data_IF_084237865316
#
_entry.id   IF_084237865316
#
_cell.length_a   1.000
_cell.length_b   1.000
_cell.length_c   1.000
_cell.angle_alpha   90.00
_cell.angle_beta   90.00
_cell.angle_gamma   90.00
#
_symmetry.space_group_name_H-M   'P 1'
#
loop_
_entity.id
_entity.type
_entity.pdbx_description
1 polymer ?
#
# COMPACT_ATOMS: atom_id res chain seq x y z
N UNK A 1 19.16 -36.26 11.94
CA UNK A 1 18.41 -36.22 11.04
C UNK A 1 18.96 -37.45 9.68
N UNK A 2 18.28 -38.43 9.64
CA UNK A 2 18.91 -38.74 8.48
C UNK A 2 17.96 -38.40 7.20
N UNK A 3 19.21 -38.17 6.10
CA UNK A 3 18.99 -37.75 4.66
C UNK A 3 18.97 -38.99 3.51
N UNK A 4 17.78 -39.41 3.31
CA UNK A 4 17.96 -40.13 1.73
C UNK A 4 18.72 -39.78 0.68
N UNK A 5 19.42 -40.44 -0.14
CA UNK A 5 19.96 -39.56 -1.06
C UNK A 5 19.60 -40.92 -2.18
N UNK A 6 18.74 -40.41 -3.10
CA UNK A 6 18.73 -41.26 -4.45
C UNK A 6 19.40 -40.30 -5.58
N UNK A 7 19.72 -41.33 -6.30
CA UNK A 7 20.35 -40.67 -7.91
C UNK A 7 19.87 -41.63 -8.97
N UNK A 8 19.67 -40.77 -9.65
CA UNK A 8 18.40 -41.00 -11.15
C UNK A 8 19.34 -41.01 -12.42
N UNK A 9 19.82 -41.76 -13.20
CA UNK A 9 20.68 -41.29 -14.60
C UNK A 9 19.72 -41.60 -15.68
N UNK A 10 19.16 -40.51 -16.28
CA UNK A 10 18.55 -40.48 -17.36
C UNK A 10 19.33 -39.92 -18.70
N UNK A 11 19.41 -40.34 -19.42
CA UNK A 11 20.41 -40.16 -20.81
C UNK A 11 19.93 -38.70 -21.01
N UNK A 12 21.28 -38.00 -20.51
CA UNK A 12 21.91 -36.45 -20.47
C UNK A 12 21.09 -35.68 -19.72
N UNK A 13 20.40 -35.69 -18.74
CA UNK A 13 20.53 -35.42 -17.31
C UNK A 13 21.05 -36.32 -16.02
N UNK A 14 20.99 -35.77 -14.94
CA UNK A 14 21.52 -36.38 -13.67
C UNK A 14 20.71 -35.56 -12.37
N UNK A 15 19.50 -36.49 -11.66
CA UNK A 15 19.12 -36.45 -10.95
C UNK A 15 19.11 -36.57 -9.27
N UNK A 16 19.55 -35.18 -9.06
CA UNK A 16 19.90 -35.70 -7.22
C UNK A 16 18.51 -35.47 -6.99
N UNK A 17 18.16 -36.56 -5.98
CA UNK A 17 17.01 -35.88 -4.65
C UNK A 17 17.31 -36.20 -3.69
N UNK A 18 17.69 -35.11 -2.96
CA UNK A 18 17.74 -34.93 -1.47
C UNK A 18 16.47 -34.89 -0.86
N UNK A 19 15.80 -36.07 0.32
CA UNK A 19 14.67 -35.67 0.90
C UNK A 19 14.95 -35.59 2.52
N UNK A 20 14.15 -34.21 2.72
CA UNK A 20 14.26 -34.16 4.30
C UNK A 20 13.30 -34.36 4.82
N UNK A 21 12.62 -34.90 6.29
CA UNK A 21 11.65 -34.97 6.53
C UNK A 21 10.47 -34.63 6.68
N UNK A 22 11.18 -33.35 6.46
CA UNK A 22 9.60 -32.16 6.18
C UNK A 22 9.33 -31.45 5.00
N UNK A 23 10.27 -31.34 4.00
CA UNK A 23 10.09 -31.40 2.62
C UNK A 23 10.59 -32.17 1.38
N UNK A 24 10.17 -32.17 0.44
CA UNK A 24 10.72 -32.84 -0.59
C UNK A 24 10.88 -31.66 -1.73
N UNK A 25 12.22 -31.52 -1.71
CA UNK A 25 12.79 -30.68 -2.70
C UNK A 25 13.83 -31.40 -3.64
N UNK A 26 13.42 -31.61 -5.31
CA UNK A 26 13.99 -32.55 -6.56
C UNK A 26 14.92 -31.23 -6.71
N UNK A 27 16.22 -31.63 -7.13
CA UNK A 27 17.44 -30.31 -7.91
C UNK A 27 17.74 -30.95 -8.97
N UNK A 28 17.59 -30.61 -10.14
CA UNK A 28 17.77 -31.05 -11.59
C UNK A 28 19.26 -30.54 -12.17
N UNK A 29 20.22 -31.24 -12.58
CA UNK A 29 21.28 -30.82 -13.09
C UNK A 29 21.31 -31.02 -14.80
N UNK A 30 21.74 -30.24 -15.73
CA UNK A 30 21.98 -30.37 -17.04
C UNK A 30 23.57 -30.28 -17.51
N UNK A 31 24.01 -30.88 -18.28
CA UNK A 31 25.87 -31.41 -18.53
C UNK A 31 25.71 -30.04 -19.09
N UNK A 32 25.25 -29.20 -19.33
CA UNK A 32 26.06 -26.98 -19.87
C UNK A 32 25.88 -26.72 -18.64
N UNK A 33 26.26 -26.67 -17.85
CA UNK A 33 26.27 -25.96 -16.71
C UNK A 33 25.79 -24.21 -16.54
N UNK A 34 24.35 -24.77 -16.41
CA UNK A 34 22.93 -24.36 -16.27
C UNK A 34 22.31 -25.05 -14.76
N UNK A 35 22.48 -24.73 -13.57
CA UNK A 35 21.70 -24.49 -12.87
C UNK A 35 20.39 -23.94 -12.83
N UNK A 36 18.91 -24.93 -12.81
CA UNK A 36 17.94 -24.51 -12.68
C UNK A 36 17.50 -25.00 -11.30
N UNK A 37 16.70 -24.26 -10.60
CA UNK A 37 16.22 -24.40 -9.09
C UNK A 37 14.65 -24.61 -9.15
N UNK A 38 13.93 -25.51 -8.57
CA UNK A 38 12.81 -26.08 -8.34
C UNK A 38 12.18 -25.27 -7.15
N UNK A 39 12.73 -24.42 -6.08
CA UNK A 39 12.26 -23.88 -5.02
C UNK A 39 13.63 -22.92 -4.78
N UNK A 40 13.28 -21.68 -3.71
CA UNK A 40 14.14 -20.48 -3.32
C UNK A 40 14.91 -20.86 -2.39
N UNK A 41 15.13 -22.25 -1.76
CA UNK A 41 15.55 -22.34 -0.40
C UNK A 41 16.67 -23.00 -0.14
N UNK A 42 17.47 -23.33 -1.24
CA UNK A 42 19.03 -24.54 -1.21
C UNK A 42 19.86 -23.57 -2.18
N UNK A 43 20.89 -22.95 -2.19
CA UNK A 43 21.86 -22.94 -3.16
C UNK A 43 23.18 -23.63 -2.09
N UNK A 44 23.25 -24.59 -3.33
CA UNK A 44 24.38 -25.21 -3.32
C UNK A 44 25.81 -25.23 -4.36
N UNK A 45 26.80 -24.63 -4.06
CA UNK A 45 27.55 -24.23 -4.93
C UNK A 45 29.09 -25.42 -5.13
N UNK A 46 28.68 -26.79 -6.10
CA UNK A 46 29.91 -27.48 -6.35
C UNK A 46 30.91 -27.05 -7.15
N UNK A 47 31.95 -27.56 -6.73
CA UNK A 47 33.23 -27.02 -7.43
C UNK A 47 33.20 -27.97 -8.50
N UNK A 48 33.84 -27.56 -9.57
CA UNK A 48 34.57 -28.63 -10.94
C UNK A 48 35.19 -30.07 -10.74
N UNK A 49 34.07 -30.99 -10.50
CA UNK A 49 35.15 -32.50 -10.32
C UNK A 49 35.49 -32.29 -11.51
N UNK A 50 36.88 -32.54 -12.12
CA UNK A 50 37.61 -33.23 -13.05
C UNK A 50 37.98 -34.20 -13.54
N UNK A 51 37.31 -35.36 -13.73
CA UNK A 51 37.21 -36.58 -14.19
C UNK A 51 39.39 -37.20 -14.06
N UNK A 52 39.19 -37.68 -12.82
CA UNK A 52 40.83 -39.03 -12.97
C UNK A 52 40.06 -39.73 -11.60
N UNK A 53 40.57 -40.64 -11.61
CA UNK A 53 40.43 -42.46 -10.78
C UNK A 53 39.82 -42.09 -9.43
N UNK A 54 38.33 -42.67 -9.63
CA UNK A 54 37.80 -43.39 -8.85
C UNK A 54 38.23 -44.76 -7.81
N UNK A 55 39.21 -44.25 -7.33
CA UNK A 55 39.93 -45.28 -6.10
C UNK A 55 40.46 -45.14 -4.96
N UNK A 56 40.46 -43.81 -4.35
CA UNK A 56 40.94 -44.03 -3.27
C UNK A 56 40.24 -41.73 -2.77
N UNK A 57 39.31 -41.88 -2.72
CA UNK A 57 38.82 -40.24 -2.26
C UNK A 57 38.34 -40.67 -0.67
N UNK A 58 39.62 -40.06 0.08
CA UNK A 58 38.99 -40.24 1.35
C UNK A 58 38.53 -38.08 1.45
N UNK A 59 36.38 -38.46 1.05
CA UNK A 59 36.05 -36.89 0.49
C UNK A 59 36.44 -36.31 2.13
N UNK A 60 36.92 -35.66 1.93
CA UNK A 60 37.67 -34.50 2.72
C UNK A 60 36.13 -33.55 2.64
N UNK A 61 35.37 -33.60 3.16
CA UNK A 61 33.96 -32.37 2.53
C UNK A 61 34.29 -31.14 3.65
N UNK A 62 35.06 -30.53 2.50
CA UNK A 62 35.05 -29.04 3.16
C UNK A 62 33.31 -28.79 2.90
N UNK A 63 32.35 -29.27 3.94
CA UNK A 63 31.33 -28.05 4.44
C UNK A 63 31.74 -27.04 4.33
N UNK A 64 32.62 -26.30 3.36
CA UNK A 64 31.74 -24.65 3.34
C UNK A 64 30.49 -24.78 3.88
N UNK A 65 30.19 -24.28 4.44
CA UNK A 65 28.70 -24.35 5.07
C UNK A 65 28.73 -22.50 4.47
N UNK A 66 28.52 -22.03 4.04
CA UNK A 66 28.13 -20.48 3.38
C UNK A 66 26.77 -20.78 3.83
N UNK A 67 26.86 -20.17 5.19
CA UNK A 67 25.47 -19.63 6.03
C UNK A 67 25.75 -18.39 5.12
N UNK A 68 25.34 -18.17 4.10
CA UNK A 68 24.00 -17.39 3.18
C UNK A 68 23.05 -17.87 4.08
N UNK A 69 22.64 -16.82 5.20
CA UNK A 69 21.80 -16.37 6.08
C UNK A 69 21.07 -16.16 5.04
N UNK A 70 19.87 -17.13 4.50
CA UNK A 70 18.80 -16.27 3.77
C UNK A 70 18.34 -15.36 5.15
N UNK A 71 18.80 -13.99 5.61
CA UNK A 71 18.05 -13.09 5.81
C UNK A 71 16.81 -13.28 4.67
N UNK A 72 15.46 -13.89 4.84
CA UNK A 72 14.41 -13.10 4.76
C UNK A 72 14.68 -11.75 4.81
N UNK A 73 15.16 -10.58 4.02
CA UNK A 73 15.22 -9.65 4.20
C UNK A 73 13.39 -9.22 4.14
N UNK A 74 12.80 -9.51 5.58
CA UNK A 74 11.46 -9.02 6.03
C UNK A 74 11.44 -7.49 4.76
N UNK A 75 10.95 -7.72 3.60
CA UNK A 75 10.56 -6.49 3.21
C UNK A 75 10.21 -5.63 3.86
N UNK A 76 11.17 -4.52 4.07
CA UNK A 76 11.20 -3.28 4.59
C UNK A 76 9.67 -2.70 4.59
N UNK A 77 9.00 -2.54 6.20
CA UNK A 77 7.54 -2.55 6.22
C UNK A 77 7.69 -0.95 5.95
N UNK A 78 6.50 -0.37 5.11
CA UNK A 78 6.25 1.14 5.10
C UNK A 78 5.48 1.95 6.20
N UNK A 79 5.72 2.90 6.50
CA UNK A 79 5.16 3.65 7.29
C UNK A 79 5.19 5.17 6.45
N UNK A 80 3.83 5.82 6.89
CA UNK A 80 3.72 6.93 6.38
C UNK A 80 2.62 7.73 6.49
N UNK A 81 2.26 8.68 5.49
CA UNK A 81 0.94 9.14 5.29
C UNK A 81 0.58 9.78 4.29
N UNK A 82 -0.85 10.24 3.93
CA UNK A 82 -1.27 10.83 2.84
C UNK A 82 -1.43 12.52 3.02
N UNK A 83 -0.20 13.05 2.80
CA UNK A 83 -0.15 14.52 3.10
C UNK A 83 -0.71 15.47 1.34
N UNK A 84 -1.37 14.60 0.84
CA UNK A 84 -1.52 15.44 -0.65
C UNK A 84 -2.35 16.92 -0.07
N UNK A 85 -2.40 17.74 1.03
CA UNK A 85 -2.97 18.84 1.03
C UNK A 85 -1.90 19.58 2.00
N UNK A 86 -0.54 18.84 1.84
CA UNK A 86 0.16 19.72 2.82
C UNK A 86 1.00 21.07 1.95
N UNK A 87 0.78 21.29 0.58
CA UNK A 87 1.06 22.51 0.14
C UNK A 87 0.26 23.32 -0.08
N UNK A 88 -1.16 23.57 0.25
CA UNK A 88 -1.63 24.47 0.59
C UNK A 88 -1.82 24.78 1.82
N UNK A 89 -1.42 24.31 2.66
CA UNK A 89 -1.11 24.98 3.98
C UNK A 89 0.32 25.69 4.27
N UNK A 90 1.29 24.80 3.81
CA UNK A 90 2.35 25.69 3.35
C UNK A 90 1.91 27.06 2.94
N UNK A 91 1.35 27.04 1.62
CA UNK A 91 0.81 28.23 0.73
C UNK A 91 0.19 29.51 1.44
N UNK A 92 -0.54 28.84 2.73
CA UNK A 92 -1.44 29.87 3.61
C UNK A 92 -0.34 30.30 5.13
N UNK A 93 0.69 29.41 4.88
CA UNK A 93 1.50 29.54 5.89
C UNK A 93 1.69 29.12 7.34
N UNK A 94 0.79 27.81 7.37
CA UNK A 94 0.95 26.98 8.68
C UNK A 94 2.17 26.92 8.88
N UNK A 95 2.04 26.74 10.46
CA UNK A 95 3.99 26.27 10.90
C UNK A 95 3.39 25.12 11.52
N UNK A 96 4.13 24.40 11.14
CA UNK A 96 4.58 22.90 12.14
C UNK A 96 5.40 23.35 13.10
N UNK A 97 5.52 22.18 14.15
CA UNK A 97 6.20 22.64 14.73
C UNK A 97 6.26 21.21 15.64
N UNK A 98 7.68 20.78 16.18
CA UNK A 98 7.61 19.76 17.47
C UNK A 98 7.07 19.79 18.63
N UNK A 99 7.47 18.49 19.42
CA UNK A 99 6.40 18.44 20.37
C UNK A 99 7.50 19.53 21.60
N UNK A 100 8.44 20.31 21.34
CA UNK A 100 9.25 21.45 22.20
C UNK A 100 8.78 22.65 21.03
N UNK A 101 7.96 23.20 20.33
CA UNK A 101 7.62 24.04 19.54
C UNK A 101 8.09 24.69 18.69
N UNK A 102 9.87 23.94 18.16
CA UNK A 102 9.99 24.56 17.29
C UNK A 102 10.25 24.26 15.92
N UNK A 103 10.00 25.42 15.36
CA UNK A 103 9.32 25.13 13.40
C UNK A 103 10.09 23.82 12.74
N UNK A 104 9.58 23.18 12.28
CA UNK A 104 10.11 22.17 11.35
C UNK A 104 9.66 22.36 9.92
N UNK A 105 10.56 21.19 8.70
CA UNK A 105 9.42 20.82 7.55
C UNK A 105 9.08 19.76 7.77
N UNK A 106 7.52 19.64 7.20
CA UNK A 106 7.17 18.28 7.45
C UNK A 106 7.62 17.25 7.24
N UNK A 107 7.83 17.19 6.24
CA UNK A 107 8.49 16.05 4.88
C UNK A 107 9.56 15.41 5.88
N UNK A 108 10.61 16.27 6.08
CA UNK A 108 11.85 16.00 6.50
C UNK A 108 11.43 15.58 8.27
N UNK A 109 10.39 16.11 8.86
CA UNK A 109 9.94 15.98 10.04
C UNK A 109 9.07 14.45 9.78
N UNK A 110 8.21 14.27 9.34
CA UNK A 110 8.11 12.61 8.95
C UNK A 110 9.28 11.52 9.10
N UNK A 111 10.11 12.26 7.97
CA UNK A 111 11.47 11.19 7.80
C UNK A 111 12.28 11.09 9.18
N UNK A 112 12.24 11.93 9.55
CA UNK A 112 13.25 11.90 10.93
C UNK A 112 12.47 11.31 12.06
N UNK A 113 11.47 11.59 12.26
CA UNK A 113 10.37 10.28 13.24
C UNK A 113 10.71 8.74 12.42
N UNK A 114 11.15 8.42 11.40
CA UNK A 114 11.33 6.59 10.81
C UNK A 114 9.96 6.81 10.04
N UNK A 115 9.10 7.50 9.45
CA UNK A 115 8.77 7.61 8.04
C UNK A 115 9.49 7.02 6.90
N UNK A 116 9.31 6.69 5.94
CA UNK A 116 9.72 6.54 5.02
C UNK A 116 9.00 6.02 3.48
N UNK A 117 7.55 6.53 3.44
CA UNK A 117 6.67 6.58 2.62
C UNK A 117 5.95 7.53 2.97
N UNK A 118 5.21 8.18 1.81
CA UNK A 118 4.43 8.91 1.63
C UNK A 118 3.30 8.62 0.14
N UNK A 119 2.13 8.74 0.72
CA UNK A 119 1.44 8.70 -0.38
C UNK A 119 0.29 10.33 -0.84
N UNK A 120 -0.19 10.21 -1.90
CA UNK A 120 -0.55 11.35 -2.20
C UNK A 120 -2.04 10.62 -3.23
N UNK A 121 -3.01 11.26 -3.16
CA UNK A 121 -4.43 11.12 -4.16
C UNK A 121 -3.79 11.88 -5.59
N UNK A 122 -4.48 12.01 -6.89
CA UNK A 122 -4.76 12.42 -7.85
C UNK A 122 -6.45 12.00 -8.31
N UNK A 123 -6.31 13.37 -8.67
CA UNK A 123 -7.69 13.54 -9.38
C UNK A 123 -7.66 13.98 -10.87
N UNK A 124 -8.57 13.65 -11.76
CA UNK A 124 -8.52 13.80 -13.02
C UNK A 124 -8.33 15.05 -13.58
N UNK A 125 -9.39 16.22 -13.16
CA UNK A 125 -9.04 17.49 -13.17
C UNK A 125 -10.63 18.34 -12.32
N UNK A 126 -9.58 18.50 -10.96
CA UNK A 126 -10.22 19.21 -10.01
C UNK A 126 -10.94 20.56 -9.82
N UNK A 127 -10.86 21.33 -11.05
CA UNK A 127 -11.33 22.48 -11.41
C UNK A 127 -12.57 21.90 -11.94
N UNK A 128 -12.83 20.82 -11.92
CA UNK A 128 -14.42 20.35 -12.38
C UNK A 128 -15.20 19.85 -11.20
N UNK A 129 -14.29 19.70 -10.07
CA UNK A 129 -14.69 19.52 -8.59
C UNK A 129 -16.14 20.94 -8.33
N UNK A 130 -17.33 20.28 -7.63
CA UNK A 130 -18.14 21.22 -6.95
C UNK A 130 -17.75 22.17 -5.96
N UNK A 131 -17.92 23.24 -5.64
CA UNK A 131 -17.21 24.14 -5.04
C UNK A 131 -16.79 23.41 -3.27
N UNK A 132 -18.21 22.90 -2.84
CA UNK A 132 -17.91 22.14 -1.66
C UNK A 132 -16.70 21.33 -1.26
N UNK A 133 -16.59 20.53 -2.25
CA UNK A 133 -15.67 19.67 -2.18
C UNK A 133 -14.07 20.25 -2.89
N UNK A 134 -13.71 21.54 -2.98
CA UNK A 134 -13.03 22.32 -3.10
C UNK A 134 -12.47 22.93 -1.78
N UNK A 135 -13.81 23.25 -1.32
CA UNK A 135 -13.75 24.13 -0.02
C UNK A 135 -13.13 22.78 0.81
N UNK A 136 -13.32 21.23 0.51
CA UNK A 136 -12.80 20.38 1.77
C UNK A 136 -10.98 20.26 1.06
N UNK A 137 -11.08 20.83 -0.15
CA UNK A 137 -9.58 20.60 -0.32
C UNK A 137 -9.05 19.39 -1.42
N UNK A 138 -10.20 19.81 -2.82
CA UNK A 138 -9.76 19.32 -4.22
C UNK A 138 -8.83 20.13 -4.67
N UNK A 139 -7.92 19.78 -5.17
CA UNK A 139 -7.20 20.54 -5.68
C UNK A 139 -5.70 19.77 -6.10
N UNK A 140 -5.77 18.38 -6.15
CA UNK A 140 -4.88 17.62 -6.62
C UNK A 140 -4.76 17.50 -8.24
N UNK A 141 -4.21 18.11 -8.88
CA UNK A 141 -3.94 17.90 -10.54
C UNK A 141 -2.59 17.28 -10.96
N UNK A 142 -2.47 16.97 -12.18
CA UNK A 142 -1.31 16.22 -11.97
C UNK A 142 0.27 17.13 -11.73
N UNK A 143 0.06 18.52 -12.29
CA UNK A 143 1.72 19.20 -12.00
C UNK A 143 1.75 19.57 -10.80
N UNK A 144 0.12 19.88 -9.41
CA UNK A 144 0.41 19.94 -8.06
C UNK A 144 1.30 18.23 -7.74
N UNK A 145 0.42 17.15 -7.88
CA UNK A 145 1.46 16.09 -7.50
C UNK A 145 2.29 15.39 -7.58
N UNK A 146 3.00 15.79 -9.04
CA UNK A 146 4.29 16.15 -9.68
C UNK A 146 5.62 16.90 -8.70
N UNK A 147 4.94 17.80 -8.20
CA UNK A 147 5.79 18.61 -7.50
C UNK A 147 5.99 17.98 -6.19
N UNK A 148 4.67 17.98 -5.41
CA UNK A 148 4.70 17.07 -4.13
C UNK A 148 5.67 15.72 -4.08
N UNK A 149 5.15 15.00 -5.07
CA UNK A 149 6.22 13.51 -5.56
C UNK A 149 7.54 13.71 -5.39
N UNK A 150 7.85 15.21 -6.18
CA UNK A 150 9.12 15.26 -6.09
C UNK A 150 10.12 15.75 -4.81
N UNK A 151 9.28 16.83 -3.98
CA UNK A 151 9.93 16.96 -2.80
C UNK A 151 10.05 15.41 -2.29
N UNK A 152 8.77 14.73 -1.95
CA UNK A 152 8.73 12.84 -1.29
C UNK A 152 10.34 12.55 -1.77
N UNK A 153 10.26 12.35 -3.24
CA UNK A 153 11.77 11.68 -3.54
C UNK A 153 13.06 12.27 -3.28
N UNK A 154 12.97 13.94 -3.27
CA UNK A 154 14.15 14.12 -3.04
C UNK A 154 14.55 14.22 -1.53
N UNK A 155 13.70 13.88 -0.58
CA UNK A 155 13.62 14.16 0.63
C UNK A 155 14.31 11.91 0.51
N UNK A 156 14.02 11.47 -0.21
CA UNK A 156 14.83 9.96 -0.06
C UNK A 156 13.42 9.23 0.02
N UNK A 157 12.33 9.25 0.26
CA UNK A 157 10.84 8.60 1.03
C UNK A 157 10.62 7.94 -0.13
N UNK A 158 9.99 7.14 -0.18
CA UNK A 158 9.26 6.13 -1.03
C UNK A 158 7.86 7.03 -1.58
N UNK A 159 7.34 7.11 -2.54
CA UNK A 159 6.04 7.80 -3.06
C UNK A 159 5.17 7.04 -4.16
N UNK A 160 4.42 7.19 -2.61
CA UNK A 160 2.77 6.34 -3.59
C UNK A 160 1.87 7.10 -4.34
N UNK A 161 1.48 6.60 -5.67
CA UNK A 161 0.66 7.77 -5.99
C UNK A 161 -0.84 6.88 -6.27
N UNK A 162 -1.77 7.95 -5.67
CA UNK A 162 -3.08 7.48 -5.23
C UNK A 162 -4.41 7.76 -6.43
N UNK A 163 -4.83 7.17 -7.50
CA UNK A 163 -5.55 7.40 -8.62
C UNK A 163 -6.99 7.41 -7.95
N UNK A 164 -7.72 8.55 -8.23
CA UNK A 164 -9.30 8.45 -7.62
C UNK A 164 -10.04 8.09 -8.99
N UNK A 165 -9.10 8.62 -10.22
CA UNK A 165 -10.53 8.47 -11.52
C UNK A 165 -11.52 9.31 -10.99
N UNK A 166 -11.36 10.50 -11.12
CA UNK A 166 -12.64 11.10 -10.40
C UNK A 166 -12.33 12.59 -10.59
N UNK A 167 -12.93 13.83 -10.46
CA UNK A 167 -12.80 15.17 -10.47
C UNK A 167 -12.64 15.44 -9.52
N UNK A 168 -13.06 14.97 -8.29
CA UNK A 168 -13.06 14.83 -7.01
C UNK A 168 -12.88 13.54 -6.06
N UNK A 169 -13.39 13.60 -4.47
CA UNK A 169 -13.39 12.45 -4.06
C UNK A 169 -13.68 11.21 -4.73
N UNK A 170 -13.44 10.61 -5.02
CA UNK A 170 -13.97 8.79 -4.89
C UNK A 170 -14.07 7.85 -3.26
N UNK A 171 -14.83 7.69 -3.41
CA UNK A 171 -14.95 7.00 -1.97
C UNK A 171 -16.58 6.22 -1.99
N UNK A 172 -16.60 5.50 -0.86
CA UNK A 172 -17.73 3.96 -0.75
C UNK A 172 -19.01 4.94 -1.34
N UNK A 173 -19.13 5.83 -1.09
CA UNK A 173 -20.54 6.59 -1.54
C UNK A 173 -20.50 7.18 -2.51
N UNK A 174 -19.69 7.38 -3.12
CA UNK A 174 -19.15 8.35 -5.08
C UNK A 174 -18.25 7.63 -5.46
N UNK A 175 -18.63 7.29 -7.02
CA UNK A 175 -17.13 7.12 -7.85
C UNK A 175 -17.56 7.69 -9.16
N UNK A 176 -17.96 8.88 -9.18
CA UNK A 176 -18.09 9.60 -10.17
C UNK A 176 -17.54 9.64 -11.39
N UNK A 177 -17.88 9.40 -12.29
CA UNK A 177 -17.31 10.05 -13.91
C UNK A 177 -16.67 11.34 -13.59
N UNK A 178 -15.14 11.64 -14.15
CA UNK A 178 -15.09 12.92 -15.00
C UNK A 178 -16.04 13.19 -15.60
N UNK A 179 -16.27 14.93 -15.37
CA UNK A 179 -17.10 15.64 -16.20
C UNK A 179 -16.55 15.51 -17.76
N UNK A 180 -15.21 15.26 -18.96
CA UNK A 180 -15.10 15.76 -19.65
C UNK A 180 -15.25 14.22 -20.44
N UNK A 181 -15.09 13.17 -19.64
CA UNK A 181 -15.15 11.40 -20.14
C UNK A 181 -16.59 11.90 -21.13
N UNK A 182 -17.06 11.85 -21.56
CA UNK A 182 -18.40 12.72 -21.88
C UNK A 182 -19.27 10.45 -22.54
N UNK A 183 -18.46 9.82 -22.98
CA UNK A 183 -18.30 8.16 -23.97
C UNK A 183 -18.94 7.60 -22.31
N UNK A 184 -19.53 7.45 -22.33
CA UNK A 184 -19.63 6.35 -20.84
C UNK A 184 -19.55 5.00 -21.37
N UNK A 185 -19.01 4.45 -22.38
CA UNK A 185 -19.24 3.05 -22.82
C UNK A 185 -18.19 2.28 -22.23
N UNK A 186 -18.68 1.57 -21.57
CA UNK A 186 -17.53 0.47 -21.14
C UNK A 186 -16.08 0.67 -22.11
N UNK A 187 -15.36 0.57 -23.56
CA UNK A 187 -14.37 0.57 -23.87
C UNK A 187 -13.98 2.01 -23.88
N UNK A 188 -14.60 3.07 -24.26
CA UNK A 188 -14.40 4.37 -23.93
C UNK A 188 -13.95 4.45 -22.64
N UNK A 189 -14.59 4.30 -21.54
CA UNK A 189 -13.86 4.22 -20.06
C UNK A 189 -12.90 3.93 -19.30
N UNK A 190 -12.12 2.31 -20.47
CA UNK A 190 -11.05 1.97 -20.27
C UNK A 190 -10.17 2.23 -20.91
N UNK A 191 -10.50 2.96 -21.96
CA UNK A 191 -9.56 3.81 -23.23
C UNK A 191 -9.09 5.21 -21.81
N UNK A 192 -9.90 5.68 -21.13
CA UNK A 192 -9.53 6.99 -20.18
C UNK A 192 -9.00 6.62 -19.08
N UNK A 193 -9.23 5.91 -18.76
CA UNK A 193 -8.82 5.22 -17.84
C UNK A 193 -7.10 5.15 -18.06
N UNK A 194 -6.86 4.42 -19.13
CA UNK A 194 -5.65 4.38 -19.38
C UNK A 194 -4.68 5.22 -20.02
N UNK A 195 -5.33 6.19 -20.49
CA UNK A 195 -4.73 7.68 -21.13
C UNK A 195 -4.16 8.56 -20.31
N UNK A 196 -5.30 8.95 -19.45
CA UNK A 196 -5.09 9.47 -17.82
C UNK A 196 -3.91 8.37 -16.88
N UNK A 197 -4.02 7.43 -16.96
CA UNK A 197 -2.77 6.94 -15.74
C UNK A 197 -1.35 7.04 -16.80
N UNK A 198 -1.56 6.90 -18.29
CA UNK A 198 -0.13 7.09 -18.96
C UNK A 198 0.25 8.43 -18.81
N UNK A 199 -0.26 9.45 -19.02
CA UNK A 199 -0.33 10.21 -19.04
C UNK A 199 0.30 11.51 -17.38
N UNK A 200 -0.17 10.57 -16.28
CA UNK A 200 -0.25 11.08 -14.95
C UNK A 200 1.37 10.63 -14.98
N UNK A 201 1.83 9.31 -15.23
CA UNK A 201 2.50 8.39 -14.79
C UNK A 201 3.85 8.83 -15.87
N UNK A 202 3.88 9.56 -17.27
CA UNK A 202 4.91 10.04 -17.82
C UNK A 202 5.04 11.97 -17.51
N UNK A 203 4.35 12.45 -16.69
CA UNK A 203 4.39 13.60 -15.72
C UNK A 203 5.28 13.49 -14.47
N UNK A 204 4.88 12.33 -13.92
CA UNK A 204 5.68 11.99 -12.62
C UNK A 204 7.08 11.39 -12.95
N UNK A 205 7.35 11.23 -14.09
CA UNK A 205 8.89 10.53 -14.12
C UNK A 205 9.31 12.12 -14.69
N UNK A 206 8.66 12.76 -15.52
CA UNK A 206 9.47 13.74 -15.73
C UNK A 206 10.43 14.88 -14.98
N UNK A 207 9.15 14.86 -13.95
CA UNK A 207 9.58 15.86 -12.60
C UNK A 207 10.59 14.94 -11.61
N UNK A 208 11.28 13.89 -11.82
CA UNK A 208 11.56 13.10 -10.90
C UNK A 208 10.89 12.25 -9.84
N UNK A 209 9.58 12.45 -9.97
CA UNK A 209 8.25 12.20 -8.72
C UNK A 209 8.41 10.81 -9.48
N UNK A 210 8.82 9.39 -9.63
CA UNK A 210 8.40 8.40 -10.39
C UNK A 210 7.76 7.41 -8.93
N UNK A 211 6.59 6.86 -8.91
CA UNK A 211 6.46 6.29 -8.19
C UNK A 211 6.78 5.23 -7.36
N UNK A 212 6.92 4.53 -6.25
CA UNK A 212 7.23 3.55 -5.79
C UNK A 212 6.41 2.20 -5.75
N UNK A 213 5.22 3.41 -5.61
CA UNK A 213 3.66 2.24 -5.01
C UNK A 213 2.92 2.89 -6.01
N UNK A 214 1.47 2.21 -6.70
CA UNK A 214 0.58 3.20 -7.61
C UNK A 214 -0.65 2.67 -6.82
N UNK A 215 -1.36 3.32 -6.47
CA UNK A 215 -3.08 2.68 -5.75
C UNK A 215 -3.93 2.90 -7.39
N UNK A 216 -5.00 1.87 -7.69
CA UNK A 216 -5.41 1.62 -9.21
C UNK A 216 -7.00 1.72 -8.45
N UNK A 217 -7.24 3.41 -8.79
CA UNK A 217 -8.88 3.52 -7.45
C UNK A 217 -8.58 3.29 -6.24
N UNK A 218 -9.38 4.72 -5.71
CA UNK A 218 -9.29 4.80 -4.31
C UNK A 218 -10.71 4.12 -4.03
N UNK A 219 -11.12 3.11 -2.85
CA UNK A 219 -11.97 2.83 -1.72
C UNK A 219 -13.16 2.47 -2.82
N UNK A 220 -12.49 1.23 -3.72
CA UNK A 220 -13.31 0.70 -4.92
C UNK A 220 -14.23 -0.56 -4.59
N UNK A 221 -14.76 -0.37 -3.01
CA UNK A 221 -15.38 -1.73 -2.77
C UNK A 221 -16.99 -1.82 -3.58
N UNK A 222 -17.49 -0.81 -4.06
CA UNK A 222 -18.59 -0.71 -4.50
C UNK A 222 -18.44 -0.14 -5.97
N UNK A 223 -17.52 -0.51 -6.68
CA UNK A 223 -16.80 -0.22 -8.00
C UNK A 223 -16.29 1.01 -8.80
N UNK A 224 -16.09 1.42 -9.48
CA UNK A 224 -15.70 3.09 -9.95
C UNK A 224 -16.49 3.26 -11.27
N UNK A 225 -16.28 4.56 -11.47
CA UNK A 225 -17.27 5.11 -12.65
C UNK A 225 -18.84 5.02 -12.80
N UNK A 226 -19.31 5.55 -11.52
CA UNK A 226 -20.58 4.65 -11.92
C UNK A 226 -21.57 5.76 -12.62
N UNK A 227 -22.83 5.11 -13.23
CA UNK A 227 -23.36 3.96 -12.28
C UNK A 227 -22.68 2.64 -13.88
N UNK A 228 -21.33 2.79 -14.53
CA UNK A 228 -21.15 1.79 -15.53
C UNK A 228 -20.34 0.48 -14.71
N UNK A 229 -19.52 1.15 -13.80
CA UNK A 229 -18.60 0.07 -12.85
C UNK A 229 -19.17 0.07 -11.97
N UNK A 230 -20.30 0.27 -11.21
CA UNK A 230 -20.52 0.01 -10.21
C UNK A 230 -21.12 -1.28 -9.89
N UNK A 231 -20.68 -1.93 -8.38
CA UNK A 231 -21.19 -2.89 -7.93
C UNK A 231 -22.16 -2.89 -6.91
N UNK A 232 -23.05 -3.79 -6.80
CA UNK A 232 -24.02 -3.40 -5.50
C UNK A 232 -23.67 -4.55 -4.53
N UNK A 233 -23.16 -5.67 -4.60
CA UNK A 233 -22.84 -7.01 -4.09
C UNK A 233 -24.13 -7.81 -3.96
N UNK A 234 -24.39 -8.22 -5.36
CA UNK A 234 -25.66 -8.84 -5.26
C UNK A 234 -25.38 -9.61 -6.48
N UNK A 235 -26.65 -10.61 -6.54
CA UNK A 235 -26.47 -11.49 -7.99
C UNK A 235 -26.18 -11.07 -9.38
N UNK A 236 -26.99 -9.40 -9.47
CA UNK A 236 -26.76 -9.02 -10.81
C UNK A 236 -25.28 -8.48 -11.46
N UNK A 237 -24.59 -8.10 -10.31
CA UNK A 237 -23.35 -7.43 -10.31
C UNK A 237 -22.67 -7.97 -12.05
N UNK A 238 -22.39 -7.46 -12.69
CA UNK A 238 -21.45 -7.82 -14.00
C UNK A 238 -20.09 -7.27 -13.34
N UNK A 239 -19.06 -7.73 -12.59
CA UNK A 239 -17.57 -7.52 -11.92
C UNK A 239 -16.87 -7.78 -13.75
N UNK A 240 -17.40 -8.11 -14.81
CA UNK A 240 -16.36 -8.17 -16.10
C UNK A 240 -16.01 -6.70 -15.80
N UNK A 241 -17.15 -6.22 -15.85
CA UNK A 241 -16.87 -4.74 -16.46
C UNK A 241 -16.08 -3.62 -15.41
N UNK A 242 -15.96 -3.71 -13.95
CA UNK A 242 -14.95 -3.24 -12.98
C UNK A 242 -13.72 -3.56 -13.75
N UNK A 243 -13.17 -4.92 -14.00
CA UNK A 243 -12.17 -5.80 -13.74
C UNK A 243 -11.81 -5.46 -15.09
N UNK A 244 -12.22 -4.79 -16.41
CA UNK A 244 -11.62 -4.49 -17.24
C UNK A 244 -11.64 -3.13 -17.00
N UNK A 245 -12.16 -2.35 -16.48
CA UNK A 245 -11.86 -0.86 -16.06
C UNK A 245 -10.69 -1.01 -15.14
N UNK A 246 -10.34 -1.43 -13.97
CA UNK A 246 -9.67 -2.17 -13.02
C UNK A 246 -7.85 -2.59 -13.65
N UNK A 247 -8.27 -3.41 -14.93
CA UNK A 247 -7.16 -3.97 -15.83
C UNK A 247 -6.32 -3.06 -16.85
N UNK A 248 -7.18 -2.10 -17.16
CA UNK A 248 -7.14 -0.82 -17.64
C UNK A 248 -6.02 0.27 -16.89
N UNK A 249 -5.84 0.46 -16.15
CA UNK A 249 -5.01 1.19 -15.02
C UNK A 249 -3.60 0.55 -14.97
N UNK A 250 -4.20 -0.86 -14.76
CA UNK A 250 -3.48 -2.34 -14.29
C UNK A 250 -1.94 -2.02 -15.40
N UNK A 251 -2.42 -1.53 -16.74
CA UNK A 251 -2.00 -2.33 -17.70
C UNK A 251 -1.14 -1.29 -18.07
N UNK A 252 -1.61 0.08 -17.92
CA UNK A 252 -1.16 1.83 -17.65
C UNK A 252 0.12 1.58 -17.27
N UNK A 253 0.07 1.40 -16.19
CA UNK A 253 0.96 1.23 -14.63
C UNK A 253 2.19 0.43 -14.69
N UNK A 254 1.94 -1.21 -15.47
CA UNK A 254 2.59 -1.75 -15.59
C UNK A 254 3.82 -1.66 -16.97
N UNK A 255 3.05 -0.68 -17.94
CA UNK A 255 3.94 -0.32 -19.03
C UNK A 255 4.84 0.94 -18.47
N UNK A 256 4.36 2.12 -17.84
CA UNK A 256 4.62 3.04 -17.52
C UNK A 256 5.76 2.88 -16.44
N UNK A 257 5.47 1.98 -15.37
CA UNK A 257 6.37 1.78 -13.93
C UNK A 257 6.32 0.89 -13.99
N UNK A 258 7.04 -0.15 -14.56
CA UNK A 258 7.51 -1.64 -14.30
C UNK A 258 7.88 -2.08 -12.87
N UNK A 259 8.26 -1.10 -12.23
CA UNK A 259 9.01 -1.30 -11.30
C UNK A 259 8.10 -1.33 -9.47
N UNK A 260 7.01 -0.42 -10.00
CA UNK A 260 5.88 -0.09 -9.26
C UNK A 260 5.33 -1.72 -8.48
N UNK A 261 5.11 -0.95 -7.57
CA UNK A 261 4.09 -1.79 -6.82
C UNK A 261 2.69 -1.28 -6.78
N UNK A 262 1.65 -2.34 -6.97
CA UNK A 262 0.39 -2.37 -7.64
C UNK A 262 -0.86 -2.66 -6.54
N UNK A 263 -1.54 -1.22 -6.04
CA UNK A 263 -2.10 -1.95 -5.02
C UNK A 263 -4.23 -1.51 -5.61
N UNK A 264 -4.75 -2.68 -4.81
CA UNK A 264 -6.62 -2.53 -5.32
C UNK A 264 -6.88 -2.18 -3.47
N UNK A 265 -7.34 -0.82 -3.73
CA UNK A 265 -8.12 -0.43 -2.22
C UNK A 265 -9.42 -0.70 -2.20
N UNK A 266 -9.53 -1.29 -0.89
CA UNK A 266 -11.49 -1.32 -0.82
C UNK A 266 -11.18 -0.76 0.76
N UNK A 267 -12.35 0.04 1.50
CA UNK A 267 -12.52 -0.20 2.60
C UNK A 267 -13.41 -0.89 3.47
N UNK A 268 -13.27 -2.43 3.57
CA UNK A 268 -14.35 -3.04 3.97
C UNK A 268 -12.85 -3.94 4.99
N UNK A 269 -12.28 -2.92 5.66
CA UNK A 269 -11.44 -3.86 6.87
C UNK A 269 -12.12 -4.59 7.63
N UNK A 270 -13.38 -4.03 8.10
CA UNK A 270 -14.53 -4.46 9.28
C UNK A 270 -15.98 -5.56 8.42
N UNK A 271 -15.78 -5.78 6.99
CA UNK A 271 -16.63 -7.03 6.58
C UNK A 271 -15.69 -8.11 5.40
N UNK A 272 -15.62 -9.09 6.20
CA UNK A 272 -15.18 -10.39 5.51
C UNK A 272 -15.49 -10.82 4.29
N UNK A 273 -16.63 -11.05 4.39
CA UNK A 273 -17.85 -11.45 3.44
C UNK A 273 -17.51 -10.89 1.97
N UNK A 274 -17.81 -9.10 2.06
CA UNK A 274 -17.52 -8.40 1.00
C UNK A 274 -15.99 -8.41 0.37
N UNK A 275 -14.94 -8.40 1.41
CA UNK A 275 -13.96 -8.47 1.35
C UNK A 275 -12.69 -9.36 0.82
N UNK A 276 -13.96 -10.52 1.10
CA UNK A 276 -13.07 -12.19 -0.04
C UNK A 276 -14.01 -11.83 -0.85
N UNK A 277 -15.13 -11.52 -1.04
CA UNK A 277 -15.91 -11.25 -2.93
C UNK A 277 -14.91 -10.95 -3.61
N UNK A 278 -15.13 -9.51 -3.12
CA UNK A 278 -13.91 -8.22 -4.27
C UNK A 278 -13.24 -8.73 -4.49
N UNK A 279 -11.97 -9.62 -3.63
CA UNK A 279 -10.55 -10.07 -3.96
C UNK A 279 -10.44 -10.84 -4.58
N UNK A 280 -11.38 -12.05 -4.61
CA UNK A 280 -11.79 -13.41 -5.34
C UNK A 280 -12.15 -12.93 -6.51
N UNK A 281 -13.20 -11.87 -6.76
CA UNK A 281 -13.65 -11.69 -7.85
C UNK A 281 -12.46 -10.77 -8.99
N UNK A 282 -11.60 -10.10 -8.26
CA UNK A 282 -10.47 -9.68 -8.85
C UNK A 282 -9.31 -10.80 -9.55
N UNK A 283 -9.58 -11.95 -8.59
CA UNK A 283 -8.49 -13.03 -9.03
C UNK A 283 -9.08 -14.14 -10.14
N UNK A 284 -10.15 -13.81 -10.12
CA UNK A 284 -10.68 -15.01 -11.42
C UNK A 284 -10.93 -14.21 -12.40
N UNK A 285 -10.87 -13.07 -12.34
CA UNK A 285 -10.93 -11.60 -13.56
C UNK A 285 -9.77 -11.47 -14.16
N UNK A 286 -8.33 -12.37 -12.96
CA UNK A 286 -7.32 -12.08 -13.54
C UNK A 286 -6.45 -10.71 -13.83
N UNK A 287 -7.08 -10.44 -12.45
CA UNK A 287 -6.69 -8.68 -12.02
C UNK A 287 -5.10 -8.71 -11.57
N UNK A 288 -4.14 -8.30 -12.44
CA UNK A 288 -2.28 -8.34 -11.81
C UNK A 288 -2.35 -7.20 -10.60
N UNK A 289 -2.27 -7.80 -9.82
CA UNK A 289 -1.99 -6.59 -8.51
C UNK A 289 -1.01 -6.95 -7.53
N UNK A 290 -0.44 -6.40 -6.71
CA UNK A 290 0.33 -6.92 -5.54
C UNK A 290 -0.10 -6.66 -4.54
N UNK A 291 -0.59 -6.01 -4.08
CA UNK A 291 -1.10 -5.62 -2.51
C UNK A 291 -2.58 -5.07 -2.84
N UNK A 292 -2.94 -5.77 -1.37
CA UNK A 292 -4.50 -5.72 -0.77
C UNK A 292 -4.35 -4.15 -0.04
N UNK A 293 -4.90 -2.93 -0.37
CA UNK A 293 -4.53 -1.75 0.02
C UNK A 293 -6.32 -2.00 1.26
N UNK A 294 -5.83 -1.28 2.56
CA UNK A 294 -7.50 -1.24 3.31
C UNK A 294 -7.68 -0.50 3.76
N UNK A 295 -8.30 0.29 4.02
CA UNK A 295 -9.03 1.94 4.97
C UNK A 295 -9.09 1.03 6.36
N UNK A 296 -8.83 0.94 7.74
CA UNK A 296 -9.61 1.26 8.67
C UNK A 296 -9.18 2.23 9.58
N UNK A 297 -10.74 2.73 9.92
CA UNK A 297 -10.76 3.93 10.68
C UNK A 297 -11.92 2.83 12.17
N UNK A 298 -11.79 3.21 13.39
CA UNK A 298 -12.27 2.83 14.10
C UNK A 298 -13.89 3.31 14.18
N UNK A 299 -13.97 4.59 14.22
CA UNK A 299 -15.33 4.79 14.14
C UNK A 299 -16.30 4.36 12.71
N UNK A 300 -15.74 3.49 11.81
CA UNK A 300 -16.49 2.89 10.81
C UNK A 300 -16.42 1.11 11.04
N UNK A 301 -15.30 1.14 11.30
CA UNK A 301 -14.37 -0.74 10.83
C UNK A 301 -14.91 -1.32 12.58
N UNK A 302 -14.95 -0.56 13.50
CA UNK A 302 -15.05 -0.99 15.18
C UNK A 302 -13.41 -1.21 15.36
N UNK A 303 -13.16 -2.19 16.47
CA UNK A 303 -11.63 -2.40 17.34
C UNK A 303 -11.00 -2.95 16.18
N UNK A 304 -9.96 -2.74 16.76
CA UNK A 304 -8.62 -3.72 16.18
C UNK A 304 -8.81 -5.41 16.27
N UNK A 305 -9.57 -5.31 16.90
CA UNK A 305 -9.62 -6.91 16.74
C UNK A 305 -10.60 -7.78 15.77
N UNK A 306 -11.52 -6.78 15.18
CA UNK A 306 -11.62 -6.83 13.83
C UNK A 306 -11.34 -6.91 12.58
N UNK A 307 -10.21 -5.86 12.65
CA UNK A 307 -9.22 -6.03 11.57
C UNK A 307 -8.29 -6.88 11.80
N UNK A 308 -7.90 -7.36 13.05
CA UNK A 308 -7.16 -8.68 13.31
C UNK A 308 -7.60 -9.64 12.44
N UNK A 309 -8.97 -9.83 12.62
CA UNK A 309 -9.62 -11.29 12.19
C UNK A 309 -9.83 -11.25 10.81
N UNK A 310 -10.13 -10.16 9.84
CA UNK A 310 -9.89 -9.76 8.49
C UNK A 310 -8.77 -10.07 7.87
N UNK A 311 -7.53 -9.71 8.97
CA UNK A 311 -6.09 -9.90 8.32
C UNK A 311 -5.84 -10.95 8.27
N UNK A 312 -6.28 -12.09 9.07
CA UNK A 312 -5.53 -13.49 9.73
C UNK A 312 -6.47 -14.09 8.15
N UNK A 313 -7.76 -13.90 7.97
CA UNK A 313 -8.55 -14.51 6.85
C UNK A 313 -7.70 -13.74 5.73
N UNK A 314 -7.28 -12.75 5.47
CA UNK A 314 -6.47 -12.31 4.22
C UNK A 314 -5.14 -13.28 3.89
N UNK A 315 -4.54 -13.40 5.01
CA UNK A 315 -3.63 -14.21 5.05
C UNK A 315 -3.62 -15.84 4.86
N UNK A 316 -4.48 -16.26 5.04
CA UNK A 316 -5.15 -17.45 4.31
C UNK A 316 -5.99 -17.96 3.11
N UNK A 317 -6.46 -16.99 3.04
CA UNK A 317 -6.93 -16.89 1.82
C UNK A 317 -6.47 -16.54 0.09
N UNK A 318 -5.57 -15.84 0.74
CA UNK A 318 -4.69 -14.49 -0.53
C UNK A 318 -3.08 -14.49 -0.09
N UNK A 319 -2.29 -16.15 0.33
CA UNK A 319 -1.20 -15.92 0.91
C UNK A 319 -0.20 -15.45 -0.13
N UNK A 320 -0.20 -14.99 -1.21
CA UNK A 320 0.36 -14.53 -2.43
C UNK A 320 0.28 -13.14 -2.29
N UNK A 321 -0.65 -12.57 -1.63
CA UNK A 321 -0.93 -10.81 -1.64
C UNK A 321 0.07 -10.21 -0.33
N UNK A 322 0.49 -9.20 -0.48
CA UNK A 322 0.73 -8.80 0.86
C UNK A 322 -0.35 -7.51 1.11
N UNK A 323 -0.97 -7.22 2.34
CA UNK A 323 -1.57 -6.20 3.17
C UNK A 323 -1.01 -5.12 3.22
N UNK A 324 -1.57 -3.96 3.27
CA UNK A 324 -1.50 -2.53 3.63
C UNK A 324 -2.62 -1.79 3.98
N UNK A 325 -2.77 -1.05 5.13
CA UNK A 325 -3.57 -0.44 5.55
C UNK A 325 -3.20 1.09 5.04
N UNK A 326 -3.88 1.28 3.73
CA UNK A 326 -3.57 3.01 2.73
C UNK A 326 -4.08 3.86 3.35
N UNK A 327 -5.02 3.34 4.06
CA UNK A 327 -5.69 4.72 4.72
C UNK A 327 -6.20 4.12 6.43
N UNK A 328 -5.72 5.06 7.48
CA UNK A 328 -6.27 5.37 8.89
C UNK A 328 -6.59 6.63 9.73
N UNK A 329 -7.17 6.55 10.21
CA UNK A 329 -7.14 7.76 11.25
C UNK A 329 -7.83 7.87 12.31
N UNK A 330 -7.38 8.58 13.47
CA UNK A 330 -8.33 8.76 14.91
C UNK A 330 -8.11 9.80 15.41
N UNK A 331 -9.01 10.38 16.15
CA UNK A 331 -9.84 11.64 16.56
C UNK A 331 -8.87 12.11 18.01
N UNK A 332 -8.10 13.14 17.68
CA UNK A 332 -7.61 13.73 18.74
C UNK A 332 -8.38 14.50 19.25
N UNK A 333 -9.02 15.43 19.06
CA UNK A 333 -9.86 16.72 19.76
C UNK A 333 -11.34 16.81 18.86
N UNK A 334 -12.06 17.73 19.33
CA UNK A 334 -13.35 17.47 19.29
C UNK A 334 -13.95 19.00 18.02
N UNK A 335 -12.71 19.17 17.47
CA UNK A 335 -12.89 20.51 16.29
C UNK A 335 -13.94 19.82 15.57
N UNK A 336 -14.53 21.03 14.60
CA UNK A 336 -15.74 20.71 14.02
C UNK A 336 -15.39 19.58 12.66
N UNK A 337 -16.13 18.46 12.35
CA UNK A 337 -15.53 17.82 10.95
C UNK A 337 -17.15 17.37 11.01
N UNK A 338 -17.61 18.00 9.74
CA UNK A 338 -18.92 17.27 9.53
C UNK A 338 -19.20 15.93 9.29
N UNK A 339 -17.83 15.01 9.09
CA UNK A 339 -18.34 13.72 8.69
C UNK A 339 -17.64 13.51 9.91
N UNK A 340 -17.29 13.63 10.80
CA UNK A 340 -16.70 12.73 12.12
C UNK A 340 -17.85 12.16 12.77
N UNK A 341 -17.76 11.29 13.40
CA UNK A 341 -18.35 10.12 14.17
C UNK A 341 -17.90 10.36 15.66
N UNK A 342 -17.89 10.90 16.30
CA UNK A 342 -17.48 11.03 17.40
C UNK A 342 -18.04 10.05 18.65
N UNK A 343 -19.25 10.06 18.83
CA UNK A 343 -19.47 9.00 19.46
C UNK A 343 -19.28 7.62 19.33
N UNK A 344 -18.99 7.17 18.09
CA UNK A 344 -18.88 5.42 16.99
C UNK A 344 -17.06 5.85 17.59
N UNK A 345 -16.33 6.77 17.76
CA UNK A 345 -14.78 6.48 18.04
C UNK A 345 -15.29 6.69 19.74
N UNK A 346 -15.29 7.68 20.01
CA UNK A 346 -15.63 7.05 21.89
C UNK A 346 -15.97 5.97 22.59
N UNK A 347 -16.37 5.09 21.47
CA UNK A 347 -16.66 3.63 22.00
C UNK A 347 -15.53 2.81 22.41
N UNK A 348 -14.28 3.35 21.55
CA UNK A 348 -13.43 2.52 21.72
C UNK A 348 -11.91 3.21 21.81
N UNK A 349 -11.82 4.87 21.74
CA UNK A 349 -11.02 5.22 22.30
C UNK A 349 -11.52 6.85 22.85
N UNK A 350 -10.89 7.71 23.61
CA UNK A 350 -11.03 8.97 24.20
C UNK A 350 -11.16 10.17 23.10
N UNK A 351 -11.63 10.64 22.92
CA UNK A 351 -11.17 11.71 21.83
C UNK A 351 -10.19 12.84 22.61
N UNK A 352 -8.93 12.76 22.47
CA UNK A 352 -7.93 13.60 23.11
C UNK A 352 -6.60 12.87 22.81
N UNK A 353 -5.21 13.65 22.78
CA UNK A 353 -4.09 13.68 22.34
C UNK A 353 -3.44 12.22 22.31
N UNK A 354 -3.86 11.56 24.19
CA UNK A 354 -3.72 10.69 24.56
C UNK A 354 -4.08 9.33 24.32
N UNK A 355 -5.61 9.45 23.73
CA UNK A 355 -6.33 8.55 23.33
C UNK A 355 -6.27 8.30 21.74
N UNK A 356 -5.89 9.40 21.05
CA UNK A 356 -5.52 9.16 19.57
C UNK A 356 -3.57 8.66 19.72
N UNK A 357 -2.74 8.59 20.85
CA UNK A 357 -1.45 8.06 21.12
C UNK A 357 -2.50 5.87 21.39
N UNK A 358 -2.78 6.52 22.27
CA UNK A 358 -3.70 4.89 22.84
C UNK A 358 -3.96 3.94 21.26
N UNK A 359 -4.73 4.46 20.44
CA UNK A 359 -5.39 3.91 18.82
C UNK A 359 -3.98 3.64 18.28
N UNK A 360 -3.44 4.56 17.77
CA UNK A 360 -1.73 4.41 17.33
C UNK A 360 -0.88 3.27 17.66
N UNK A 361 -0.88 3.04 19.08
CA UNK A 361 -0.55 2.00 19.62
C UNK A 361 -0.44 0.72 19.52
N UNK A 362 -1.94 0.96 19.86
CA UNK A 362 -2.86 -1.01 19.50
C UNK A 362 -2.93 -1.49 18.23
N UNK A 363 -3.23 0.08 16.78
CA UNK A 363 -2.98 -0.82 15.95
C UNK A 363 -1.79 -0.73 15.32
N UNK A 364 -0.58 -0.15 15.47
CA UNK A 364 0.70 -0.82 15.39
C UNK A 364 1.09 -2.29 15.97
N UNK A 365 0.74 -2.35 17.07
CA UNK A 365 1.19 -3.70 18.29
C UNK A 365 0.56 -4.39 17.20
N UNK A 366 -0.62 -4.73 16.88
CA UNK A 366 -1.90 -5.53 15.69
C UNK A 366 -0.96 -5.56 15.05
N UNK A 367 -0.49 -4.90 13.61
CA UNK A 367 -0.29 -4.62 12.42
C UNK A 367 1.16 -5.40 12.27
N UNK A 368 2.18 -5.17 13.69
CA UNK A 368 3.72 -6.27 13.40
C UNK A 368 2.75 -7.54 14.18
N UNK A 369 1.52 -8.38 14.49
CA UNK A 369 1.85 -9.74 14.64
C UNK A 369 1.58 -10.48 13.30
N UNK A 370 1.06 -9.86 11.92
CA UNK A 370 0.53 -10.15 10.70
C UNK A 370 2.19 -10.21 9.86
N UNK A 371 2.61 -10.65 9.47
CA UNK A 371 3.41 -11.15 8.33
C UNK A 371 3.24 -10.73 7.57
N UNK A 372 2.20 -10.42 6.35
CA UNK A 372 1.99 -9.89 4.92
C UNK A 372 1.39 -8.73 5.14
N UNK A 373 1.12 -8.20 6.56
CA UNK A 373 0.61 -6.66 6.81
C UNK A 373 2.04 -5.81 6.74
N UNK A 374 2.36 -5.60 4.91
CA UNK A 374 3.43 -4.64 5.04
C UNK A 374 3.47 -2.94 5.11
N UNK A 375 2.70 -2.09 5.24
CA UNK A 375 2.08 -0.54 5.21
C UNK A 375 1.44 -0.54 5.92
N UNK A 376 1.38 0.94 6.28
CA UNK A 376 0.64 1.46 7.42
C UNK A 376 0.66 3.07 7.29
N UNK A 377 -0.40 3.69 6.36
CA UNK A 377 -0.05 5.11 5.96
C UNK A 377 -1.49 6.07 6.78
N UNK A 378 -0.88 6.74 7.20
CA UNK A 378 -2.10 7.79 8.39
C UNK A 378 -2.69 8.65 7.35
N UNK A 379 -3.96 9.38 7.53
CA UNK A 379 -4.51 10.00 6.39
C UNK A 379 -4.77 11.27 6.87
N UNK A 380 -4.17 12.30 6.48
CA UNK A 380 -3.93 13.48 6.71
C UNK A 380 -3.04 13.79 7.97
N UNK A 381 -2.15 13.53 7.98
CA UNK A 381 -1.21 13.83 9.06
C UNK A 381 -0.99 15.37 9.74
N UNK A 382 -0.65 16.06 7.98
CA UNK A 382 -0.34 17.26 8.02
C UNK A 382 -1.63 18.11 8.03
N UNK A 383 -2.62 17.31 8.34
CA UNK A 383 -3.77 18.72 9.05
C UNK A 383 -3.45 19.70 10.27
N UNK A 384 -2.90 20.43 9.78
CA UNK A 384 -2.85 21.93 11.22
C UNK A 384 -3.96 23.60 10.75
N UNK A 385 -4.50 23.57 11.24
CA UNK A 385 -5.10 25.00 11.40
C UNK A 385 -4.81 25.44 12.18
N UNK A 386 -3.42 25.88 12.19
CA UNK A 386 -2.96 26.80 13.74
C UNK A 386 -2.75 28.35 12.46
N UNK A 387 -3.90 28.80 12.42
CA UNK A 387 -3.57 30.17 12.03
C UNK A 387 -4.61 30.56 10.75
N UNK A 388 -4.90 29.03 10.26
CA UNK A 388 -5.82 29.29 8.71
C UNK A 388 -7.01 27.76 8.76
N UNK A 389 -7.93 28.26 7.93
CA UNK A 389 -8.87 27.57 7.22
C UNK A 389 -8.38 27.18 5.77
N UNK A 390 -7.39 26.37 6.03
CA UNK A 390 -7.14 25.57 4.43
C UNK A 390 -8.25 24.60 3.78
N UNK A 391 -8.72 24.18 5.12
CA UNK A 391 -9.74 22.93 4.88
C UNK A 391 -11.34 23.17 6.31
N UNK A 392 -12.18 23.00 5.42
CA UNK A 392 -13.74 23.02 6.35
C UNK A 392 -14.73 22.14 6.87
N UNK A 393 -13.36 21.11 6.87
CA UNK A 393 -14.35 19.61 7.26
C UNK A 393 -13.20 18.39 7.75
N UNK A 394 -11.65 18.83 7.98
CA UNK A 394 -11.14 18.00 8.25
C UNK A 394 -10.22 18.22 9.59
N UNK A 395 -10.75 18.45 10.89
CA UNK A 395 -10.17 19.41 11.50
C UNK A 395 -9.86 18.28 13.17
N UNK A 396 -9.75 17.28 13.14
CA UNK A 396 -9.45 16.26 14.38
C UNK A 396 -8.53 15.05 14.27
N UNK A 397 -8.13 14.82 13.21
CA UNK A 397 -7.42 13.58 12.79
C UNK A 397 -6.11 13.67 12.63
N UNK A 398 -5.65 15.02 12.64
CA UNK A 398 -3.74 14.80 12.19
C UNK A 398 -3.20 14.75 13.56
N UNK A 399 -1.85 14.78 12.62
CA UNK A 399 -0.65 14.55 13.91
C UNK A 399 0.00 15.94 14.55
N UNK A 400 -0.49 16.90 14.11
CA UNK A 400 0.02 18.43 14.05
C UNK A 400 -1.72 18.67 15.57
N UNK A 401 -1.23 19.56 16.17
CA UNK A 401 -2.48 20.47 17.11
C UNK A 401 -2.90 21.41 16.40
N UNK A 402 -4.21 21.56 15.99
CA UNK A 402 -4.74 22.41 14.75
C UNK A 402 -4.26 24.24 15.67
N UNK A 403 -4.65 24.14 17.16
CA UNK A 403 -4.26 25.73 17.43
C UNK A 403 -2.96 26.13 17.23
N UNK A 404 -1.79 24.83 17.96
CA UNK A 404 -0.69 25.01 18.20
C UNK A 404 0.70 24.50 17.15
N UNK A 405 0.26 24.39 16.39
CA UNK A 405 0.76 23.47 15.10
C UNK A 405 2.13 22.16 15.54
N UNK A 406 1.81 22.10 17.12
CA UNK A 406 2.48 20.91 17.17
C UNK A 406 2.55 19.70 17.30
N UNK A 407 3.76 18.70 17.04
CA UNK A 407 3.49 17.64 16.97
C UNK A 407 2.94 16.61 17.91
N UNK A 408 2.08 16.13 17.62
CA UNK A 408 1.26 15.06 18.55
C UNK A 408 1.33 13.77 19.41
N UNK A 409 1.22 13.29 20.85
CA UNK A 409 2.18 11.69 21.05
C UNK A 409 1.95 10.67 20.21
N UNK A 410 1.05 10.49 19.49
CA UNK A 410 0.89 9.75 19.00
C UNK A 410 1.98 9.15 17.82
N UNK A 411 3.02 10.69 17.35
CA UNK A 411 3.80 10.05 16.58
C UNK A 411 5.08 9.25 17.04
N UNK A 412 4.98 9.35 18.53
CA UNK A 412 6.05 8.45 19.23
C UNK A 412 5.50 6.70 18.73
N UNK A 413 4.27 6.53 18.78
CA UNK A 413 4.05 5.10 18.63
C UNK A 413 4.22 4.72 17.36
N UNK A 414 4.23 4.96 16.43
CA UNK A 414 4.98 4.74 15.07
C UNK A 414 5.71 4.51 14.56
N UNK A 415 7.21 4.77 15.40
CA UNK A 415 8.62 4.38 15.51
C UNK A 415 8.50 3.01 15.69
N UNK A 416 7.64 2.02 16.50
CA UNK A 416 7.88 0.78 16.84
C UNK A 416 7.27 -0.01 15.55
N UNK A 417 6.38 0.13 14.24
CA UNK A 417 5.92 -0.20 13.58
C UNK A 417 7.04 -0.94 12.48
N UNK A 418 8.25 -0.06 12.09
CA UNK A 418 9.25 -0.27 11.38
C UNK A 418 10.44 -1.43 12.41
N UNK A 419 10.77 -0.87 13.60
CA UNK A 419 11.57 -0.89 14.43
C UNK A 419 11.35 -2.39 14.81
N UNK A 420 12.33 -3.43 14.79
CA UNK A 420 11.95 -4.96 15.00
C UNK A 420 12.39 -5.00 16.70
#
# INVERSE_FOLDING_TARGET
MAYNLNYFNYTNVSILCITTSKNNSLIFFSRQNEIKFASSEILFIFAEINNTNINTMRIKTLLITLMIGATTTSAQRLLGGDISLLPEYEKQGTVYRDADGTPVNPIEFFKDNGWNSIRVRLFVNPDKAPQANKDEGVCQDIPFVADLGRKVKEAGMRFMLDFHYSDTWADPAKQFIPAEWTDHSVKALCGKIYDHTVEALKAMKKAGAEPDLIQVGNEITNGMLWPVGKINHDDSDDWSILCKMINSGIRACREQCPKARLIIHTEKAGDWDITRRFYSELRDHKCNYDIIGLSYYPMWHRNVGVLSATLDSLQAVFPDKEVMIVETAGYYSHDNDQWAKPDQYAEFYPISPAGQAMFTKELVSELRRHNNVTGLFWWFPEENASGNDVTKGWLNRGLFDNHTGHALPAFHEFNKYINK
#
